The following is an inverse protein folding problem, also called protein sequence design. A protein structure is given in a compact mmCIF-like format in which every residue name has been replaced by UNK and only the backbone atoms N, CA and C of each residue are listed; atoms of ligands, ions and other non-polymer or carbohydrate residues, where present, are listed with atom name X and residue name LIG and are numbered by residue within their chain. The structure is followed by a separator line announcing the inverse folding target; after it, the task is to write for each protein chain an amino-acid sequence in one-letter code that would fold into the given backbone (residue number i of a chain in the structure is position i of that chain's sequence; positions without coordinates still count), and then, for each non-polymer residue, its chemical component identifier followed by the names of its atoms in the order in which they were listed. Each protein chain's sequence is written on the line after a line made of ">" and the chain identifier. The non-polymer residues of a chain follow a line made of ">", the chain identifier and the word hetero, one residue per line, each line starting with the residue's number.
data_IF_795920721897
#
_entry.id   IF_795920721897
#
_cell.length_a   1.000
_cell.length_b   1.000
_cell.length_c   1.000
_cell.angle_alpha   90.00
_cell.angle_beta   90.00
_cell.angle_gamma   90.00
#
_symmetry.space_group_name_H-M   'P 1'
#
loop_
_entity.id
_entity.type
_entity.pdbx_description
1 polymer ?
#
# COMPACT_ATOMS: atom_id res chain seq x y z
N UNK A 1 -9.37 5.31 17.40
CA UNK A 1 -8.65 4.56 16.32
C UNK A 1 -8.35 5.39 15.38
N UNK A 2 -6.76 4.86 14.69
CA UNK A 2 -6.25 5.60 13.94
C UNK A 2 -6.34 5.24 12.64
N UNK A 3 -6.91 6.03 11.77
CA UNK A 3 -6.61 5.71 10.23
C UNK A 3 -5.56 5.25 9.77
N UNK A 4 -5.18 4.01 9.33
CA UNK A 4 -4.51 3.02 8.21
C UNK A 4 -3.87 3.66 6.98
N UNK A 5 -2.49 3.90 6.97
CA UNK A 5 -2.08 4.37 5.79
C UNK A 5 -2.03 3.29 4.60
N UNK A 6 -2.99 4.07 3.53
CA UNK A 6 -3.10 3.43 2.03
C UNK A 6 -2.02 3.69 1.21
N UNK A 7 -2.50 2.11 0.29
CA UNK A 7 -1.17 1.92 -0.82
C UNK A 7 -1.85 3.11 -1.94
N UNK A 8 -1.24 3.09 -2.84
CA UNK A 8 -1.81 4.36 -4.14
C UNK A 8 -1.24 3.38 -5.03
N UNK A 9 -2.06 3.33 -6.05
CA UNK A 9 -2.33 3.05 -7.23
C UNK A 9 -2.61 4.05 -8.19
N UNK A 10 -1.34 4.25 -9.41
CA UNK A 10 -1.60 4.95 -10.41
C UNK A 10 -2.28 4.01 -11.69
N UNK A 11 -3.45 4.44 -11.61
CA UNK A 11 -4.41 4.57 -12.97
C UNK A 11 -4.95 5.13 -13.86
N UNK A 12 -4.27 5.69 -14.88
CA UNK A 12 -4.60 6.34 -16.34
C UNK A 12 -4.07 7.66 -15.81
N UNK A 13 -2.74 7.69 -15.27
CA UNK A 13 -1.78 8.86 -15.17
C UNK A 13 -2.95 9.32 -13.79
N UNK A 14 -3.75 9.23 -13.00
CA UNK A 14 -4.35 9.45 -11.82
C UNK A 14 -4.07 8.59 -10.47
N UNK A 15 -3.35 9.32 -9.56
CA UNK A 15 -3.15 8.56 -8.64
C UNK A 15 -4.47 8.24 -7.59
N UNK A 16 -5.11 7.06 -7.32
CA UNK A 16 -6.25 6.66 -6.19
C UNK A 16 -5.43 6.05 -4.80
N UNK A 17 -6.21 6.24 -3.63
CA UNK A 17 -6.10 5.51 -2.54
C UNK A 17 -6.68 3.92 -2.78
N UNK A 18 -5.67 2.85 -2.39
CA UNK A 18 -6.26 1.40 -1.90
C UNK A 18 -7.64 1.95 -1.02
N UNK A 19 -8.50 1.44 -0.88
CA UNK A 19 -9.21 1.06 -0.17
C UNK A 19 -9.49 0.13 1.42
N UNK A 20 -9.44 0.41 2.64
CA UNK A 20 -8.64 0.38 3.75
C UNK A 20 -8.69 -1.36 4.21
N UNK A 21 -9.48 -1.74 3.28
CA UNK A 21 -9.70 -3.75 3.09
C UNK A 21 -9.05 -4.56 2.18
N UNK A 22 -8.17 -3.86 1.22
CA UNK A 22 -7.57 -4.37 0.36
C UNK A 22 -6.42 -4.26 0.54
N UNK A 23 -5.44 -5.74 0.48
CA UNK A 23 -3.64 -6.35 0.42
C UNK A 23 -3.49 -6.56 -0.52
N UNK A 24 -2.89 -5.21 -1.42
CA UNK A 24 -2.06 -6.00 -2.92
C UNK A 24 -0.95 -6.95 -2.76
N UNK A 25 -0.34 -6.44 -1.82
CA UNK A 25 1.40 -7.34 -1.48
C UNK A 25 0.55 -8.55 -0.59
N UNK A 26 0.08 -8.88 0.01
CA UNK A 26 -0.54 -9.83 1.14
C UNK A 26 -0.64 -11.32 0.66
N UNK A 27 -1.14 -11.20 -0.57
CA UNK A 27 -1.39 -12.89 -1.49
C UNK A 27 0.46 -13.50 -1.88
N UNK A 28 1.09 -12.65 -2.35
CA UNK A 28 2.38 -12.62 -2.37
C UNK A 28 3.31 -13.36 -0.93
N UNK A 29 3.08 -12.41 -0.12
CA UNK A 29 3.74 -12.63 1.35
C UNK A 29 3.41 -14.04 2.11
N UNK A 30 1.90 -13.79 2.51
CA UNK A 30 1.73 -14.85 3.08
C UNK A 30 1.89 -16.18 2.70
N UNK A 31 1.87 -17.13 1.49
CA UNK A 31 2.94 -18.02 1.54
C UNK A 31 3.71 -18.49 1.71
N UNK A 32 5.02 -17.19 1.72
CA UNK A 32 6.09 -17.30 2.08
C UNK A 32 6.61 -16.83 3.34
N UNK A 33 5.58 -16.55 3.85
CA UNK A 33 5.87 -16.72 5.77
C UNK A 33 6.31 -15.06 5.93
N UNK A 34 6.46 -14.15 5.05
CA UNK A 34 7.09 -12.86 5.45
C UNK A 34 6.35 -12.23 5.72
N UNK A 35 6.84 -11.03 7.18
CA UNK A 35 6.23 -10.32 7.71
C UNK A 35 6.78 -9.27 7.69
N UNK A 36 6.14 -7.78 7.98
CA UNK A 36 7.01 -6.60 8.44
C UNK A 36 6.85 -6.30 9.52
N UNK A 37 7.74 -5.51 10.43
CA UNK A 37 7.24 -4.89 11.47
C UNK A 37 6.03 -3.69 11.46
N UNK A 38 4.97 -4.01 12.20
CA UNK A 38 4.47 -2.37 12.31
C UNK A 38 5.09 -1.52 13.45
N UNK A 39 5.79 -0.04 12.11
CA UNK A 39 6.50 1.10 12.93
C UNK A 39 5.19 1.91 13.99
N UNK A 40 4.26 1.93 13.92
CA UNK A 40 2.94 2.42 14.16
C UNK A 40 1.58 2.62 13.91
N UNK A 41 0.60 2.61 14.77
CA UNK A 41 -0.74 2.31 14.89
C UNK A 41 -1.49 2.77 13.34
N UNK A 42 -0.69 3.33 12.58
CA UNK A 42 -1.25 4.13 11.37
C UNK A 42 -1.02 3.00 10.67
N UNK A 43 0.33 2.31 10.48
CA UNK A 43 0.55 1.25 9.85
C UNK A 43 0.68 -0.53 10.41
N UNK A 44 -0.38 -0.86 10.72
CA UNK A 44 0.05 -2.27 10.91
C UNK A 44 0.74 -3.29 9.95
N UNK A 45 0.24 -2.89 9.18
CA UNK A 45 0.68 -3.77 7.97
C UNK A 45 2.72 -3.90 7.78
N UNK A 46 3.05 -2.80 8.38
CA UNK A 46 4.56 -2.49 8.14
C UNK A 46 4.66 -2.10 7.03
N UNK A 47 3.94 -2.03 5.82
CA UNK A 47 4.90 -1.41 5.03
C UNK A 47 3.74 -0.24 4.21
N UNK A 48 4.34 0.23 3.05
CA UNK A 48 3.59 1.13 1.73
C UNK A 48 3.75 1.01 0.36
N UNK A 49 2.92 0.70 -0.36
CA UNK A 49 3.35 0.50 -1.49
C UNK A 49 2.50 1.45 -2.73
N UNK A 50 3.07 1.63 -3.84
CA UNK A 50 3.23 2.31 -4.83
C UNK A 50 2.57 1.11 -6.19
N UNK A 51 1.80 1.23 -6.58
CA UNK A 51 1.18 0.31 -8.44
C UNK A 51 1.14 1.34 -8.74
N UNK A 52 1.41 0.53 -10.46
CA UNK A 52 0.87 1.48 -11.57
C UNK A 52 0.39 0.28 -11.99
N UNK A 53 -1.13 0.62 -12.71
CA UNK A 53 -1.40 0.17 -14.11
C UNK A 53 -1.51 0.73 -15.02
N UNK A 54 -0.42 -0.12 -16.47
CA UNK A 54 0.08 -0.18 -17.30
C UNK A 54 -0.75 0.22 -18.53
N UNK A 55 -0.58 1.02 -19.55
CA UNK A 55 -1.29 0.89 -21.05
C UNK A 55 -1.87 -0.34 -21.32
N UNK A 56 -1.30 -1.60 -20.85
CA UNK A 56 -1.69 -3.04 -21.06
C UNK A 56 -2.67 -3.60 -19.89
N UNK A 57 -3.06 -2.88 -19.31
CA UNK A 57 -4.10 -3.05 -18.58
C UNK A 57 -3.10 -4.49 -17.20
N UNK A 58 -1.86 -4.24 -17.12
CA UNK A 58 -1.20 -4.46 -15.92
C UNK A 58 -0.78 -4.56 -15.11
N UNK A 59 -1.27 -4.64 -13.67
CA UNK A 59 -0.79 -4.21 -12.36
C UNK A 59 1.11 -4.61 -12.08
N UNK A 60 1.25 -3.36 -11.67
CA UNK A 60 2.72 -3.25 -11.30
C UNK A 60 3.14 -2.77 -10.17
N UNK A 61 3.78 -3.16 -9.33
CA UNK A 61 4.25 -2.62 -8.01
C UNK A 61 5.77 -1.90 -8.39
N UNK A 62 5.39 -0.85 -8.22
CA UNK A 62 6.56 0.35 -8.90
C UNK A 62 7.72 0.99 -7.37
N UNK A 63 6.95 0.90 -6.20
CA UNK A 63 7.53 1.32 -5.05
C UNK A 63 7.40 0.34 -3.78
N UNK A 64 8.05 0.04 -3.34
CA UNK A 64 7.83 -0.70 -1.74
C UNK A 64 8.86 -0.13 -0.24
N UNK A 65 8.22 0.17 0.11
CA UNK A 65 8.61 0.84 1.70
C UNK A 65 8.31 0.07 2.64
N UNK A 66 8.88 -1.09 3.43
CA UNK A 66 8.58 -2.21 4.47
C UNK A 66 9.46 -2.10 5.42
N UNK A 67 9.55 -1.93 6.97
CA UNK A 67 9.73 -2.31 7.62
C UNK A 67 10.47 -3.62 8.01
N UNK A 68 11.37 -4.03 8.44
CA UNK A 68 11.82 -5.04 9.16
C UNK A 68 12.49 -5.22 10.33
N UNK A 69 12.51 -6.36 11.10
CA UNK A 69 13.65 -6.06 12.50
C UNK A 69 14.85 -6.54 12.05
N UNK A 70 15.75 -6.21 12.30
CA UNK A 70 17.22 -6.86 12.71
C UNK A 70 17.30 -7.97 13.54
N UNK A 71 16.95 -8.19 14.02
CA UNK A 71 17.06 -9.05 15.52
C UNK A 71 15.53 -9.72 15.98
N UNK A 72 15.31 -11.10 15.81
CA UNK A 72 13.87 -11.57 16.65
C UNK A 72 13.75 -10.58 17.45
N UNK A 73 11.86 -10.99 18.09
CA UNK A 73 11.49 -10.33 19.09
C UNK A 73 12.25 -11.34 20.15
N UNK A 74 12.95 -10.61 21.34
CA UNK A 74 13.51 -11.36 22.41
C UNK A 74 12.63 -10.56 23.48
N UNK A 75 11.56 -11.48 24.55
CA UNK A 75 11.02 -11.26 25.48
C UNK A 75 11.76 -10.82 26.93
N UNK A 76 12.85 -11.26 26.74
CA UNK A 76 13.83 -10.74 27.77
C UNK A 76 14.67 -9.39 27.46
N UNK A 77 14.25 -8.87 26.35
CA UNK A 77 15.36 -7.64 26.16
C UNK A 77 14.55 -6.36 27.03
N UNK A 78 15.54 -5.78 27.48
CA UNK A 78 14.92 -4.25 28.00
C UNK A 78 14.50 -3.57 26.89
N UNK A 79 13.80 -2.90 27.59
CA UNK A 79 13.16 -1.71 26.57
C UNK A 79 13.92 -0.93 25.87
N UNK A 80 14.80 -0.59 26.41
CA UNK A 80 15.84 0.53 25.90
C UNK A 80 16.65 -0.04 24.62
N UNK A 81 17.01 -0.60 24.35
CA UNK A 81 17.50 -1.40 23.52
C UNK A 81 16.66 -2.24 21.94
N UNK A 82 15.03 -2.08 22.04
CA UNK A 82 14.46 -3.50 21.95
C UNK A 82 13.73 -2.43 20.72
N UNK A 83 13.01 -1.15 20.53
CA UNK A 83 11.83 -0.90 20.05
C UNK A 83 12.19 -0.17 19.00
N UNK A 84 13.00 0.68 18.51
CA UNK A 84 13.44 1.48 17.57
C UNK A 84 14.91 1.44 16.79
N UNK A 85 15.85 0.73 17.46
CA UNK A 85 17.47 0.86 16.91
C UNK A 85 17.08 -0.59 16.29
N UNK A 86 16.21 -1.68 15.95
CA UNK A 86 16.55 -2.45 15.78
C UNK A 86 16.06 -2.86 14.62
N UNK A 87 14.99 -1.36 13.95
CA UNK A 87 14.28 -2.04 12.90
C UNK A 87 14.84 -1.17 11.75
N UNK A 88 14.88 -1.77 10.42
CA UNK A 88 15.48 -1.35 9.43
C UNK A 88 14.31 -1.12 8.53
N UNK A 89 14.48 -0.36 7.13
CA UNK A 89 13.65 0.15 5.96
C UNK A 89 14.21 -0.65 4.97
N UNK A 90 13.48 -1.67 4.32
CA UNK A 90 13.62 -2.08 3.01
C UNK A 90 12.95 -1.74 1.78
N UNK A 91 13.50 -1.67 0.36
CA UNK A 91 12.91 -1.13 -0.41
C UNK A 91 12.37 -2.50 -1.53
N UNK A 92 11.89 -2.22 -2.74
CA UNK A 92 11.58 -3.33 -3.74
C UNK A 92 12.27 -3.81 -3.51
N UNK A 93 13.30 -3.11 -4.43
CA UNK A 93 14.77 -4.39 -4.46
C UNK A 93 15.35 -5.05 -3.84
N UNK A 94 15.27 -4.97 -2.48
CA UNK A 94 15.37 -5.84 -1.31
C UNK A 94 14.84 -6.86 -1.76
N UNK A 95 13.27 -6.91 -1.70
CA UNK A 95 11.83 -7.69 -1.90
C UNK A 95 11.93 -8.48 -3.34
N UNK A 96 12.61 -8.21 -4.25
CA UNK A 96 12.82 -8.24 -6.16
C UNK A 96 14.32 -7.22 -6.54
N UNK A 97 15.48 -8.44 -5.85
CA UNK A 97 16.47 -7.95 -6.61
C UNK A 97 16.33 -7.51 -8.69
N UNK A 98 17.42 -6.37 -8.39
CA UNK A 98 17.08 -5.92 -9.74
C UNK A 98 15.72 -5.27 -10.60
N UNK A 99 14.64 -5.32 -10.03
CA UNK A 99 13.78 -5.18 -10.42
C UNK A 99 12.90 -3.50 -10.45
N UNK A 100 13.15 -2.59 -11.22
CA UNK A 100 12.64 -1.50 -11.22
C UNK A 100 11.15 -1.50 -11.14
N UNK A 101 10.49 -2.26 -11.58
CA UNK A 101 9.03 -2.92 -11.49
C UNK A 101 8.21 -4.16 -11.55
N UNK A 102 7.96 -4.59 -10.98
CA UNK A 102 7.41 -5.72 -10.65
C UNK A 102 6.08 -5.91 -11.40
N UNK A 103 5.82 -7.21 -11.93
CA UNK A 103 4.38 -7.64 -12.39
C UNK A 103 3.40 -8.38 -11.30
N UNK A 104 2.58 -8.12 -10.93
CA UNK A 104 1.56 -8.25 -9.65
C UNK A 104 0.99 -9.62 -10.25
N UNK A 105 1.45 -10.76 -10.29
CA UNK A 105 0.84 -11.77 -11.19
C UNK A 105 0.17 -12.54 -10.43
N UNK A 106 0.71 -12.86 -9.14
CA UNK A 106 0.16 -13.03 -7.49
C UNK A 106 -1.61 -12.53 -7.04
N UNK A 107 -1.83 -11.58 -7.71
CA UNK A 107 -2.64 -10.75 -7.27
C UNK A 107 -4.10 -11.09 -7.81
N UNK A 108 -5.52 -11.44 -7.59
CA UNK A 108 -6.43 -11.57 -8.34
C UNK A 108 -7.46 -11.07 -7.25
N UNK A 109 -8.57 -10.40 -7.82
CA UNK A 109 -9.73 -9.53 -6.62
C UNK A 109 -10.02 -8.24 -7.18
N UNK A 110 -10.71 -8.04 -6.42
CA UNK A 110 -11.32 -6.19 -6.60
C UNK A 110 -10.57 -5.37 -5.65
N UNK A 111 -9.99 -4.41 -6.28
CA UNK A 111 -9.15 -2.92 -5.90
C UNK A 111 -10.41 -1.70 -5.92
N UNK A 112 -10.85 -1.44 -4.70
CA UNK A 112 -11.75 -0.46 -4.42
C UNK A 112 -10.85 0.68 -4.34
N UNK A 113 -11.50 1.95 -4.77
CA UNK A 113 -10.63 3.56 -4.60
C UNK A 113 -11.34 4.49 -4.19
N UNK A 114 -11.62 4.71 -3.36
CA UNK A 114 -12.54 6.16 -2.97
C UNK A 114 -12.15 7.54 -3.68
N UNK A 115 -12.76 8.31 -4.04
CA UNK A 115 -12.11 9.53 -3.94
C UNK A 115 -13.14 10.39 -4.25
N UNK A 116 -13.21 11.69 -4.32
CA UNK A 116 -13.59 12.62 -4.89
C UNK A 116 -13.55 13.15 -6.24
N UNK A 117 -14.99 13.89 -6.76
CA UNK A 117 -14.73 14.16 -8.02
C UNK A 117 -14.20 15.75 -8.12
N UNK A 118 -14.37 16.24 -9.08
CA UNK A 118 -14.72 17.88 -9.02
C UNK A 118 -15.65 18.40 -8.99
N UNK A 119 -16.44 17.59 -8.76
CA UNK A 119 -17.70 18.79 -8.11
C UNK A 119 -17.93 18.57 -6.50
N UNK A 120 -16.40 17.58 -5.85
CA UNK A 120 -16.90 17.09 -4.55
C UNK A 120 -17.27 15.75 -4.23
N UNK A 121 -18.45 15.53 -5.33
CA UNK A 121 -19.10 14.16 -5.25
C UNK A 121 -18.00 12.83 -4.88
N UNK A 122 -18.41 12.12 -3.62
CA UNK A 122 -17.93 10.74 -3.20
C UNK A 122 -18.25 9.62 -4.37
N UNK A 123 -16.93 9.13 -4.82
CA UNK A 123 -17.09 7.92 -5.72
C UNK A 123 -16.30 6.94 -5.33
N UNK A 124 -16.38 5.88 -6.25
CA UNK A 124 -15.48 4.72 -6.06
C UNK A 124 -15.29 3.96 -6.95
N UNK A 125 -13.83 4.07 -7.66
CA UNK A 125 -13.82 3.00 -8.40
C UNK A 125 -13.31 1.66 -8.23
N UNK A 126 -13.72 0.73 -8.82
CA UNK A 126 -13.95 -0.34 -8.66
C UNK A 126 -13.06 -1.04 -9.68
N UNK A 127 -11.25 -1.67 -9.34
CA UNK A 127 -10.45 -2.30 -10.70
C UNK A 127 -10.66 -3.71 -10.27
N UNK A 128 -10.47 -4.50 -11.08
CA UNK A 128 -10.91 -5.81 -10.73
C UNK A 128 -9.80 -6.47 -11.56
N UNK A 129 -9.35 -7.64 -10.93
CA UNK A 129 -7.93 -7.76 -11.31
C UNK A 129 -8.12 -9.49 -11.30
N UNK A 130 -7.65 -10.26 -12.57
CA UNK A 130 -6.98 -11.70 -12.79
C UNK A 130 -5.91 -11.93 -13.09
N UNK A 131 -4.56 -13.00 -11.73
CA UNK A 131 -3.21 -12.98 -12.09
C UNK A 131 -2.74 -11.69 -12.97
N UNK A 132 -3.29 -10.31 -12.14
CA UNK A 132 -2.51 -9.06 -11.98
C UNK A 132 -2.65 -8.48 -13.63
N UNK A 133 -3.84 -8.77 -13.97
CA UNK A 133 -4.55 -8.55 -15.64
C UNK A 133 -6.10 -7.84 -14.94
N UNK A 134 -5.74 -6.76 -15.45
CA UNK A 134 -7.04 -5.72 -14.90
C UNK A 134 -8.35 -6.22 -16.37
N UNK A 135 -9.06 -6.85 -15.71
CA UNK A 135 -10.43 -7.47 -16.61
C UNK A 135 -11.90 -6.42 -16.11
N UNK A 136 -11.91 -6.01 -15.62
CA UNK A 136 -13.00 -5.01 -15.07
C UNK A 136 -13.02 -4.05 -14.40
N UNK A 137 -13.95 -2.97 -15.06
CA UNK A 137 -13.41 -0.85 -14.08
C UNK A 137 -14.84 -0.89 -14.03
N UNK A 138 -15.41 -0.24 -13.08
CA UNK A 138 -16.69 0.21 -12.74
C UNK A 138 -16.10 1.76 -11.85
N UNK A 139 -17.45 2.64 -12.25
CA UNK A 139 -17.46 3.61 -10.83
C UNK A 139 -18.66 3.50 -10.41
N UNK A 140 -18.71 3.57 -9.12
CA UNK A 140 -19.87 3.66 -8.77
C UNK A 140 -20.28 5.29 -7.34
N UNK A 141 -21.07 5.53 -7.63
CA UNK A 141 -21.48 6.46 -7.13
C UNK A 141 -21.33 6.09 -5.46
N UNK A 142 -20.27 6.93 -4.35
CA UNK A 142 -20.15 6.23 -3.25
C UNK A 142 -20.99 6.45 -2.28
N UNK A 143 -21.07 5.32 -1.28
CA UNK A 143 -22.26 5.99 -0.41
C UNK A 143 -21.50 6.62 1.19
N UNK A 144 -21.94 7.71 0.69
CA UNK A 144 -21.50 8.81 2.15
C UNK A 144 -20.45 8.87 2.85
N UNK A 145 -19.74 7.85 3.13
CA UNK A 145 -18.98 7.66 4.03
C UNK A 145 -17.34 7.95 3.84
N UNK A 146 -16.79 9.09 3.59
CA UNK A 146 -15.23 9.70 2.91
C UNK A 146 -15.09 10.20 4.75
N UNK A 147 -14.25 9.51 4.99
CA UNK A 147 -13.41 9.72 6.46
C UNK A 147 -12.22 10.45 5.61
N UNK A 148 -12.17 11.95 5.59
CA UNK A 148 -11.11 12.95 5.47
C UNK A 148 -9.66 12.39 5.66
N UNK A 149 -9.33 12.56 3.86
CA UNK A 149 -7.83 12.43 4.11
C UNK A 149 -7.64 13.41 4.73
N UNK A 150 -6.38 13.85 5.38
CA UNK A 150 -5.58 14.84 5.29
C UNK A 150 -5.12 15.78 4.43
N UNK A 151 -5.23 16.86 3.97
CA UNK A 151 -5.52 17.68 2.80
C UNK A 151 -3.72 17.52 2.23
N UNK A 152 -3.83 17.68 0.84
CA UNK A 152 -2.23 17.44 0.40
C UNK A 152 -1.42 19.24 1.03
N UNK A 153 -1.43 19.59 1.89
CA UNK A 153 -0.79 20.76 2.15
C UNK A 153 0.31 20.33 3.32
N UNK A 154 0.15 18.50 3.59
CA UNK A 154 0.73 18.24 5.10
C UNK A 154 2.37 17.02 4.58
N UNK A 155 2.03 17.15 3.45
CA UNK A 155 3.10 15.73 2.75
C UNK A 155 4.30 16.50 2.38
N UNK A 156 4.31 17.53 1.78
CA UNK A 156 5.16 18.22 1.22
C UNK A 156 5.99 18.95 2.16
N UNK A 157 6.21 18.77 3.32
CA UNK A 157 7.05 19.58 4.01
C UNK A 157 7.47 18.95 5.40
N UNK A 158 8.44 17.64 5.35
CA UNK A 158 9.15 17.17 6.44
C UNK A 158 8.92 15.87 6.34
N UNK A 159 10.22 15.35 6.41
CA UNK A 159 10.75 13.44 6.22
C UNK A 159 10.95 13.64 4.41
N UNK A 160 12.45 14.53 3.76
CA UNK A 160 12.97 14.07 2.83
C UNK A 160 14.00 14.91 2.87
N UNK A 161 14.78 14.46 4.08
CA UNK A 161 16.51 14.43 4.41
C UNK A 161 17.28 13.25 4.94
#
# INVERSE_FOLDING_TARGET
>A
MTMQLRDIILYRDKPYHVGMFTDLLEPYLRPRKIQFFPPNSACWRGYYARWEVDQTDKLYLTGLIAVVRLKPYDPQAKYEDDFFGLCETIGLDDLFPGQKRVFAQWFSGAVRCPFCDADGRVKELELVFQHGALVHVEEHEGSGEMVFSLSNKDVNNKVWR
#
